data_IF_102644140338
#
_entry.id   IF_102644140338
#
_cell.length_a   1.000
_cell.length_b   1.000
_cell.length_c   1.000
_cell.angle_alpha   90.00
_cell.angle_beta   90.00
_cell.angle_gamma   90.00
#
_symmetry.space_group_name_H-M   'P 1'
#
loop_
_entity.id
_entity.type
_entity.pdbx_description
1 polymer ?
#
# COMPACT_ATOMS: atom_id res chain seq x y z
N UNK A 1 -17.18 4.89 -24.44
CA UNK A 1 -17.41 4.73 -23.19
C UNK A 1 -17.22 5.68 -22.24
N UNK A 2 -17.95 5.83 -21.68
CA UNK A 2 -18.74 7.12 -20.51
C UNK A 2 -17.38 7.34 -19.44
N UNK A 3 -17.02 8.64 -19.57
CA UNK A 3 -15.72 8.95 -18.77
C UNK A 3 -16.06 8.92 -17.28
N UNK A 4 -16.61 8.59 -16.83
CA UNK A 4 -17.67 8.47 -15.69
C UNK A 4 -17.45 7.07 -15.37
N UNK A 5 -17.64 6.30 -16.37
CA UNK A 5 -17.68 4.64 -16.12
C UNK A 5 -16.44 4.47 -16.02
N UNK A 6 -15.61 4.99 -16.37
CA UNK A 6 -14.39 4.56 -16.40
C UNK A 6 -13.47 4.45 -15.14
N UNK A 7 -13.68 6.23 -14.77
CA UNK A 7 -13.07 6.86 -13.19
C UNK A 7 -14.09 5.39 -12.32
N UNK A 8 -15.33 5.54 -12.37
CA UNK A 8 -15.58 4.21 -11.25
C UNK A 8 -14.95 3.07 -11.42
N UNK A 9 -14.89 2.58 -12.59
CA UNK A 9 -14.35 1.44 -12.41
C UNK A 9 -12.65 1.44 -12.34
N UNK A 10 -12.23 2.09 -12.98
CA UNK A 10 -10.36 2.68 -12.37
C UNK A 10 -10.40 2.81 -10.68
N UNK A 11 -11.10 3.78 -10.12
CA UNK A 11 -11.24 3.28 -8.39
C UNK A 11 -11.85 2.60 -7.59
N UNK A 12 -12.75 1.86 -8.11
CA UNK A 12 -12.91 0.71 -7.58
C UNK A 12 -11.73 -0.25 -7.33
N UNK A 13 -11.02 -0.51 -9.05
CA UNK A 13 -10.08 -1.53 -9.23
C UNK A 13 -9.24 -1.08 -8.06
N UNK A 14 -8.51 0.04 -8.06
CA UNK A 14 -7.48 0.62 -7.35
C UNK A 14 -7.61 0.24 -6.25
N UNK A 15 -8.76 0.67 -5.21
CA UNK A 15 -9.01 0.49 -3.54
C UNK A 15 -9.19 -1.18 -3.80
N UNK A 16 -9.69 -1.62 -4.08
CA UNK A 16 -10.04 -3.27 -4.19
C UNK A 16 -8.34 -3.71 -4.17
N UNK A 17 -7.60 -3.27 -5.08
CA UNK A 17 -6.05 -3.74 -5.04
C UNK A 17 -5.64 -3.37 -4.07
N UNK A 18 -5.55 -2.42 -3.22
CA UNK A 18 -4.75 -1.40 -2.34
C UNK A 18 -5.37 -2.07 -0.87
N UNK A 19 -6.80 -2.91 -0.75
CA UNK A 19 -7.08 -3.64 0.42
C UNK A 19 -6.59 -5.05 0.10
N UNK A 20 -6.60 -5.29 -1.06
CA UNK A 20 -6.03 -7.00 -1.17
C UNK A 20 -5.12 -7.10 -0.78
N UNK A 21 -4.21 -6.10 -0.99
CA UNK A 21 -2.74 -6.05 -1.05
C UNK A 21 -2.30 -5.86 0.47
N UNK A 22 -3.01 -4.78 1.13
CA UNK A 22 -2.79 -4.60 2.96
C UNK A 22 -3.33 -6.07 3.33
N UNK A 23 -4.45 -6.98 3.11
CA UNK A 23 -5.05 -8.27 3.79
C UNK A 23 -3.93 -9.08 3.65
N UNK A 24 -3.21 -9.23 2.47
CA UNK A 24 -1.55 -10.24 1.93
C UNK A 24 -1.06 -9.34 3.29
N UNK A 25 -0.11 -8.50 2.96
CA UNK A 25 0.77 -7.80 3.79
C UNK A 25 0.82 -7.99 5.22
N UNK A 26 -0.63 -7.47 5.46
CA UNK A 26 -1.05 -8.22 7.40
C UNK A 26 -1.43 -9.73 7.56
N UNK A 27 -1.28 -10.35 6.72
CA UNK A 27 -0.72 -11.94 6.77
C UNK A 27 0.05 -12.35 6.62
N UNK A 28 1.42 -11.35 6.62
CA UNK A 28 2.90 -11.98 6.14
C UNK A 28 3.10 -11.63 7.37
N UNK A 29 3.05 -10.61 8.29
CA UNK A 29 3.84 -9.49 8.98
C UNK A 29 3.57 -10.88 10.51
N UNK A 30 2.56 -11.29 11.06
CA UNK A 30 2.79 -11.78 12.20
C UNK A 30 3.43 -13.23 12.14
N UNK A 31 4.01 -13.74 10.90
CA UNK A 31 5.07 -14.94 10.68
C UNK A 31 5.89 -14.49 11.11
N UNK A 32 6.27 -13.49 10.48
CA UNK A 32 8.07 -12.93 10.98
C UNK A 32 8.12 -12.27 12.22
N UNK A 33 6.70 -12.00 12.67
CA UNK A 33 7.22 -11.58 14.28
C UNK A 33 7.01 -13.00 15.19
N UNK A 34 6.78 -13.70 14.92
CA UNK A 34 6.63 -14.99 15.57
C UNK A 34 8.24 -15.72 15.43
N UNK A 35 9.01 -15.41 14.47
CA UNK A 35 10.16 -16.09 14.46
C UNK A 35 10.79 -15.37 15.26
N UNK A 36 10.93 -14.06 15.45
CA UNK A 36 11.71 -13.44 16.61
C UNK A 36 11.94 -14.59 17.90
N UNK A 37 11.30 -15.20 18.25
CA UNK A 37 11.51 -16.38 19.76
C UNK A 37 12.41 -17.23 18.80
N UNK A 38 12.86 -17.34 17.77
CA UNK A 38 13.93 -18.80 17.85
C UNK A 38 15.62 -17.93 17.47
N UNK A 39 16.59 -18.16 18.43
CA UNK A 39 17.38 -17.75 19.08
C UNK A 39 18.42 -17.94 18.16
N UNK A 40 18.52 -17.53 16.68
CA UNK A 40 19.71 -16.97 15.93
C UNK A 40 19.89 -16.03 14.85
N UNK A 41 20.88 -15.63 14.94
CA UNK A 41 21.20 -14.34 14.78
C UNK A 41 20.00 -13.75 13.59
N UNK A 42 20.66 -14.74 12.65
CA UNK A 42 19.96 -14.54 11.17
C UNK A 42 18.15 -14.69 10.72
N UNK A 43 18.03 -14.94 11.88
CA UNK A 43 16.60 -15.12 12.45
C UNK A 43 16.09 -13.56 12.73
N UNK A 44 16.87 -13.28 13.76
CA UNK A 44 16.78 -11.74 14.03
C UNK A 44 16.66 -10.96 13.29
N UNK A 45 17.99 -10.91 12.01
CA UNK A 45 18.08 -9.88 11.39
C UNK A 45 16.98 -9.66 10.18
N UNK A 46 16.38 -11.01 10.10
CA UNK A 46 15.40 -11.18 9.03
C UNK A 46 13.91 -10.94 9.75
N UNK A 47 14.05 -10.68 10.76
CA UNK A 47 12.56 -10.25 11.56
C UNK A 47 13.08 -8.84 11.68
N UNK A 48 14.02 -8.23 11.58
CA UNK A 48 14.39 -6.50 12.03
C UNK A 48 13.68 -6.26 10.29
N UNK A 49 14.19 -6.91 8.96
CA UNK A 49 13.59 -6.50 7.84
C UNK A 49 12.47 -6.92 8.08
N UNK A 50 11.41 -7.64 8.24
CA UNK A 50 10.25 -7.72 8.24
C UNK A 50 9.96 -6.42 8.58
N UNK A 51 10.17 -6.09 9.84
CA UNK A 51 9.61 -4.96 10.67
C UNK A 51 9.69 -3.34 9.40
N UNK A 52 10.88 -3.12 9.28
CA UNK A 52 11.25 -1.95 8.45
C UNK A 52 10.31 -1.96 7.37
N UNK A 53 10.51 -2.85 6.85
CA UNK A 53 9.75 -2.99 5.02
C UNK A 53 7.91 -3.16 5.07
N UNK A 54 7.77 -3.93 6.02
CA UNK A 54 6.49 -4.54 6.00
C UNK A 54 5.43 -3.48 6.56
N UNK A 55 5.77 -2.88 7.92
CA UNK A 55 5.36 -1.40 8.21
C UNK A 55 5.07 -0.35 7.16
N UNK A 56 5.86 -0.29 6.50
CA UNK A 56 6.29 0.62 5.21
C UNK A 56 5.26 0.07 4.43
N UNK A 57 5.23 -1.02 3.89
CA UNK A 57 3.94 -1.25 3.25
C UNK A 57 2.90 -1.51 3.66
N UNK A 58 2.71 -1.71 4.67
CA UNK A 58 1.13 -1.34 5.36
C UNK A 58 0.68 -0.04 5.33
N UNK A 59 1.44 0.96 5.56
CA UNK A 59 0.88 2.21 5.96
C UNK A 59 1.01 3.13 4.67
N UNK A 60 2.14 2.61 3.69
CA UNK A 60 1.54 3.35 1.99
C UNK A 60 -0.09 2.57 1.70
N UNK A 61 -0.15 1.24 1.73
CA UNK A 61 -1.20 0.53 1.31
C UNK A 61 -2.74 1.47 2.30
N UNK A 62 -2.44 2.01 3.34
CA UNK A 62 -3.63 2.33 3.97
C UNK A 62 -3.38 3.77 3.26
N UNK A 63 -2.83 4.56 2.91
CA UNK A 63 -2.63 5.91 2.64
C UNK A 63 -3.45 5.75 1.06
N UNK A 64 -2.68 4.49 -0.04
CA UNK A 64 -3.43 4.06 -1.00
C UNK A 64 -5.05 4.67 -1.20
N UNK A 65 -5.47 2.77 -0.24
CA UNK A 65 -7.04 2.72 0.39
C UNK A 65 -7.77 3.98 0.73
N UNK A 66 -7.04 4.87 1.22
CA UNK A 66 -7.80 5.71 1.62
C UNK A 66 -8.15 7.08 0.59
N UNK A 67 -6.43 7.25 -0.33
CA UNK A 67 -7.09 8.03 -1.34
C UNK A 67 -7.79 7.95 -2.54
N UNK A 68 -7.93 6.39 -2.69
CA UNK A 68 -8.86 5.93 -3.68
C UNK A 68 -9.98 5.65 -3.23
N UNK A 69 -10.50 5.52 -1.57
CA UNK A 69 -11.98 6.08 -1.21
C UNK A 69 -12.24 6.96 -1.26
N UNK A 70 -11.46 8.30 -1.02
CA UNK A 70 -11.68 10.06 -1.64
C UNK A 70 -12.27 9.88 -3.00
N UNK A 71 -11.06 9.51 -3.86
CA UNK A 71 -11.40 8.95 -5.10
C UNK A 71 -13.46 8.86 -5.55
N UNK A 72 -13.53 7.89 -5.09
CA UNK A 72 -15.00 7.68 -5.26
C UNK A 72 -16.06 8.22 -4.49
N UNK A 73 -15.79 8.70 -3.61
CA UNK A 73 -16.97 9.98 -2.82
C UNK A 73 -16.72 10.87 -3.77
N UNK A 74 -16.02 11.58 -4.48
CA UNK A 74 -15.97 12.69 -5.38
C UNK A 74 -16.47 12.45 -6.58
N UNK A 75 -17.10 11.18 -6.74
CA UNK A 75 -17.53 10.93 -8.21
C UNK A 75 -19.14 11.45 -8.34
N UNK A 76 -19.34 12.54 -9.32
CA UNK A 76 -20.77 13.13 -9.38
C UNK A 76 -21.52 12.10 -9.82
N UNK A 77 -22.80 11.88 -9.02
CA UNK A 77 -24.17 11.57 -9.72
C UNK A 77 -24.76 12.09 -10.10
N UNK A 78 -25.47 11.38 -11.77
CA UNK A 78 -25.96 12.42 -12.89
C UNK A 78 -27.29 12.87 -12.51
N UNK A 79 -27.51 13.05 -11.23
CA UNK A 79 -28.88 13.44 -10.60
C UNK A 79 -29.06 15.00 -10.74
N UNK A 80 -28.87 15.81 -11.37
CA UNK A 80 -29.00 17.00 -11.27
C UNK A 80 -28.21 17.79 -12.53
N UNK A 81 -28.70 17.81 -13.68
CA UNK A 81 -28.62 18.61 -14.70
C UNK A 81 -28.36 19.70 -14.31
N UNK A 82 -29.28 20.75 -13.52
CA UNK A 82 -29.33 21.68 -14.31
C UNK A 82 -28.67 22.83 -13.51
N UNK A 83 -27.68 22.96 -12.10
CA UNK A 83 -26.97 23.21 -11.30
C UNK A 83 -25.75 22.76 -11.16
N UNK A 84 -24.67 23.30 -12.11
CA UNK A 84 -23.50 23.46 -11.84
C UNK A 84 -22.31 22.76 -12.49
N UNK A 85 -22.27 23.15 -14.05
CA UNK A 85 -21.50 22.64 -14.71
C UNK A 85 -19.80 22.73 -13.74
N UNK A 86 -19.73 23.87 -12.98
CA UNK A 86 -18.26 24.15 -12.51
C UNK A 86 -18.09 23.28 -11.58
N UNK A 87 -19.06 22.83 -10.07
CA UNK A 87 -18.58 22.19 -9.23
C UNK A 87 -18.75 20.72 -9.97
N UNK A 88 -19.00 20.35 -10.67
CA UNK A 88 -19.21 18.55 -11.27
C UNK A 88 -17.48 18.61 -12.13
N UNK A 89 -17.26 20.01 -12.58
CA UNK A 89 -15.49 19.94 -13.09
C UNK A 89 -14.75 19.45 -11.76
N UNK A 90 -15.26 20.23 -10.77
CA UNK A 90 -13.93 20.09 -9.99
C UNK A 90 -14.06 18.94 -9.36
N UNK A 91 -15.15 18.23 -8.95
CA UNK A 91 -15.38 17.09 -8.38
C UNK A 91 -14.81 15.66 -9.38
N UNK A 92 -14.84 15.63 -10.36
CA UNK A 92 -14.19 14.98 -11.67
C UNK A 92 -12.55 15.09 -11.36
N UNK A 93 -12.11 16.90 -11.15
CA UNK A 93 -10.12 16.74 -11.00
C UNK A 93 -10.05 16.12 -9.84
N UNK A 94 -10.58 16.25 -8.70
CA UNK A 94 -10.51 15.75 -7.53
C UNK A 94 -10.67 14.51 -7.33
N UNK A 95 -11.64 13.95 -7.94
CA UNK A 95 -11.70 12.46 -7.77
C UNK A 95 -10.48 11.35 -8.69
N UNK A 96 -9.64 12.37 -10.13
CA UNK A 96 -9.27 12.26 -10.54
C UNK A 96 -7.88 12.13 -10.33
N UNK A 97 -7.74 13.41 -9.10
CA UNK A 97 -6.29 13.44 -8.92
C UNK A 97 -6.05 12.41 -7.65
N UNK A 98 -6.83 11.85 -6.55
CA UNK A 98 -6.75 11.25 -5.75
C UNK A 98 -6.66 9.67 -6.10
N UNK A 99 -7.33 9.07 -7.87
CA UNK A 99 -7.37 8.35 -7.91
C UNK A 99 -5.49 7.87 -8.20
N UNK A 100 -5.17 8.83 -9.20
CA UNK A 100 -4.01 9.29 -9.12
C UNK A 100 -2.71 8.42 -7.88
N UNK A 101 -2.76 9.47 -7.03
CA UNK A 101 -2.49 8.93 -5.12
C UNK A 101 -2.66 7.86 -4.88
N UNK A 102 -4.13 6.98 -5.62
CA UNK A 102 -4.04 6.00 -5.41
C UNK A 102 -3.28 4.99 -5.92
N UNK A 103 -3.15 5.38 -7.17
CA UNK A 103 -1.91 4.25 -8.18
C UNK A 103 -0.73 4.06 -7.64
N UNK A 104 -0.10 5.19 -7.63
CA UNK A 104 1.38 5.62 -6.76
C UNK A 104 1.75 5.03 -5.51
N UNK A 105 0.58 5.27 -4.70
CA UNK A 105 0.99 4.26 -3.51
C UNK A 105 0.86 3.20 -3.67
N UNK A 106 -0.37 2.58 -4.28
CA UNK A 106 -0.44 0.92 -4.77
C UNK A 106 1.17 0.75 -5.31
N UNK A 107 1.64 1.45 -6.19
CA UNK A 107 3.32 0.96 -6.58
C UNK A 107 3.87 1.78 -5.69
N UNK A 108 4.14 2.29 -5.01
CA UNK A 108 5.39 2.24 -3.49
C UNK A 108 5.04 0.90 -2.70
N UNK A 109 3.58 0.71 -2.51
CA UNK A 109 3.37 -0.40 -1.02
C UNK A 109 4.64 -1.82 -2.14
N UNK A 110 3.76 -1.97 -3.62
CA UNK A 110 4.55 -3.42 -4.03
C UNK A 110 6.15 -2.52 -4.03
N UNK A 111 6.34 -1.92 -4.80
CA UNK A 111 7.85 -1.60 -4.60
C UNK A 111 8.93 -2.27 -3.04
N UNK A 112 7.82 -1.63 -2.17
CA UNK A 112 8.28 -2.27 -0.58
C UNK A 112 8.72 -3.50 -0.26
N UNK A 113 7.12 -4.30 -0.88
CA UNK A 113 7.40 -5.49 -0.46
C UNK A 113 7.98 -6.30 -1.52
N UNK A 114 8.73 -5.58 -3.18
CA UNK A 114 9.59 -6.50 -3.23
C UNK A 114 11.20 -6.29 -2.74
N UNK A 115 11.34 -4.92 -2.54
CA UNK A 115 12.67 -4.82 -1.38
C UNK A 115 12.63 -5.67 -0.79
N UNK A 116 11.65 -6.14 0.68
CA UNK A 116 11.52 -6.95 1.53
C UNK A 116 11.80 -8.23 0.91
N UNK A 117 11.45 -8.58 0.04
CA UNK A 117 11.77 -10.06 -0.26
C UNK A 117 13.79 -10.77 -0.95
N UNK A 118 14.05 -9.07 -1.79
CA UNK A 118 15.06 -9.04 -1.99
C UNK A 118 15.88 -9.19 -0.91
N UNK A 119 15.57 -8.45 0.30
CA UNK A 119 16.79 -7.95 1.85
C UNK A 119 16.22 -9.40 2.54
N UNK A 120 15.36 -10.01 2.53
CA UNK A 120 14.63 -11.14 3.34
C UNK A 120 15.39 -12.45 2.57
N UNK A 121 15.92 -12.59 1.44
CA UNK A 121 16.69 -13.81 1.03
C UNK A 121 17.72 -14.18 1.69
N UNK A 122 18.31 -15.37 2.09
CA UNK A 122 18.92 -16.07 2.69
C UNK A 122 20.44 -15.04 2.17
N UNK A 123 20.94 -15.28 1.31
CA UNK A 123 22.28 -14.30 1.02
C UNK A 123 22.23 -13.15 1.37
N UNK A 124 20.95 -12.35 1.45
CA UNK A 124 21.17 -10.99 1.46
C UNK A 124 21.10 -11.11 3.01
N UNK A 125 20.31 -11.57 3.60
CA UNK A 125 21.02 -11.75 5.95
C UNK A 125 22.00 -12.31 5.95
N UNK A 126 22.66 -13.41 5.54
CA UNK A 126 24.11 -13.92 5.64
C UNK A 126 25.37 -12.73 5.54
N UNK A 127 25.15 -11.78 4.81
CA UNK A 127 26.02 -10.72 4.21
C UNK A 127 25.51 -9.28 5.41
N UNK A 128 23.91 -9.08 5.91
CA UNK A 128 23.87 -8.27 6.64
C UNK A 128 24.73 -8.36 7.74
N UNK A 129 25.60 -7.12 8.25
CA UNK A 129 26.34 -7.02 9.59
C UNK A 129 25.52 -6.68 10.94
N UNK A 130 24.39 -5.75 10.15
CA UNK A 130 23.87 -5.49 11.38
C UNK A 130 22.01 -4.99 11.14
N UNK A 131 21.57 -5.42 12.15
CA UNK A 131 19.82 -4.91 12.14
C UNK A 131 19.13 -3.55 11.33
N UNK A 132 18.57 -3.41 10.79
CA UNK A 132 17.56 -2.07 9.78
C UNK A 132 17.06 -1.08 11.10
N UNK A 133 16.48 -2.15 12.14
CA UNK A 133 15.68 -1.10 12.96
C UNK A 133 16.41 -1.32 14.67
N UNK A 134 17.18 -0.66 14.46
CA UNK A 134 18.38 -0.62 15.70
C UNK A 134 18.11 -2.03 16.88
N UNK A 135 16.97 -2.97 16.76
CA UNK A 135 16.96 -4.21 17.27
C UNK A 135 18.54 -4.95 17.69
N UNK A 136 18.41 -5.16 19.31
CA UNK A 136 19.60 -5.86 19.24
C UNK A 136 19.48 -7.63 19.44
N UNK A 137 20.23 -8.23 18.06
CA UNK A 137 20.56 -9.52 17.91
C UNK A 137 21.16 -9.99 18.89
N UNK A 138 21.29 -10.78 19.79
CA UNK A 138 21.55 -11.42 20.38
C UNK A 138 22.36 -13.34 19.83
#
# INVERSE_FOLDING_TARGET
MNFKELLLKATKSSTIFALAFLVMVCGVYPNYNTIEFDSTKNICLLSSVAHHYIWQAITVAIIATGTGSVSYVFIPEDKDVSKRDKFTKICYVTSSLFLIFSVIFNFFAIMTMADFFDHSSQPSILRMSQPLDYYVCQ
#
